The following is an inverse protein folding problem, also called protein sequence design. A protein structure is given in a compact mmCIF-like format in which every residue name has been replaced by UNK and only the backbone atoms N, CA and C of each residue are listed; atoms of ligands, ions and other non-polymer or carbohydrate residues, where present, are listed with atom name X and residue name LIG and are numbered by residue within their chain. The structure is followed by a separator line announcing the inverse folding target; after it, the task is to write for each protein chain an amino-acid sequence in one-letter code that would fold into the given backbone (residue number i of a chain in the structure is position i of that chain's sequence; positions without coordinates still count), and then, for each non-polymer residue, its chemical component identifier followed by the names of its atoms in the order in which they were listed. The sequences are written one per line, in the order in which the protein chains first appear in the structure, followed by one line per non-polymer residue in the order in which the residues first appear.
data_IF_718325599342
#
_entry.id   IF_718325599342
#
_cell.length_a   1.000
_cell.length_b   1.000
_cell.length_c   1.000
_cell.angle_alpha   90.00
_cell.angle_beta   90.00
_cell.angle_gamma   90.00
#
_symmetry.space_group_name_H-M   'P 1'
#
loop_
_entity.id
_entity.type
_entity.pdbx_description
1 polymer ?
#
# COMPACT_ATOMS: atom_id res chain seq x y z
N UNK A 1 30.19 6.76 -5.38
CA UNK A 1 29.45 7.06 -6.03
C UNK A 1 28.57 5.60 -7.05
N UNK A 2 28.01 4.97 -6.77
CA UNK A 2 27.37 4.09 -7.77
C UNK A 2 26.93 4.21 -8.73
N UNK A 3 27.58 3.75 -10.32
CA UNK A 3 27.12 4.16 -11.50
C UNK A 3 26.25 3.14 -11.34
N UNK A 4 24.88 3.68 -11.70
CA UNK A 4 24.10 3.09 -12.30
C UNK A 4 24.29 2.51 -13.82
N UNK A 5 24.80 1.58 -14.33
CA UNK A 5 24.49 0.37 -15.79
C UNK A 5 23.53 0.21 -15.09
N UNK A 6 22.32 0.71 -16.23
CA UNK A 6 20.93 0.35 -16.17
C UNK A 6 21.24 -0.70 -17.08
N UNK A 7 21.88 -1.30 -17.96
CA UNK A 7 21.94 -2.65 -18.61
C UNK A 7 22.36 -3.79 -17.64
N UNK A 8 22.67 -3.80 -16.82
CA UNK A 8 22.88 -5.17 -15.92
C UNK A 8 22.25 -5.07 -14.43
N UNK A 9 20.89 -4.32 -14.64
CA UNK A 9 20.24 -4.53 -13.40
C UNK A 9 19.81 -5.66 -12.94
N UNK A 10 19.99 -6.25 -11.33
CA UNK A 10 20.03 -7.46 -10.99
C UNK A 10 18.70 -7.23 -9.97
N UNK A 11 17.50 -7.73 -10.27
CA UNK A 11 16.54 -6.75 -9.15
C UNK A 11 16.45 -7.26 -7.97
N UNK A 12 16.96 -8.81 -7.67
CA UNK A 12 16.81 -9.29 -6.53
C UNK A 12 17.97 -9.40 -6.22
N UNK A 13 19.11 -8.94 -6.22
CA UNK A 13 20.20 -9.04 -5.91
C UNK A 13 20.56 -7.36 -5.47
N UNK A 14 19.63 -6.58 -6.09
CA UNK A 14 20.10 -5.24 -6.08
C UNK A 14 18.99 -4.15 -5.97
N UNK A 15 17.95 -4.29 -5.43
CA UNK A 15 16.66 -3.53 -5.44
C UNK A 15 16.52 -2.41 -5.58
N UNK A 16 15.65 -1.73 -6.05
CA UNK A 16 15.75 -0.27 -5.96
C UNK A 16 15.46 0.42 -4.85
N UNK A 17 16.38 1.55 -4.61
CA UNK A 17 16.58 2.08 -3.27
C UNK A 17 14.69 3.40 -3.12
N UNK A 18 13.46 2.53 -3.33
CA UNK A 18 12.33 3.20 -2.91
C UNK A 18 12.37 3.11 -1.58
N UNK A 19 12.77 2.67 -0.43
CA UNK A 19 12.46 2.59 0.89
C UNK A 19 12.19 3.93 1.02
N UNK A 20 12.48 5.25 1.10
CA UNK A 20 12.12 6.90 1.44
C UNK A 20 11.08 6.84 1.09
N UNK A 21 10.41 5.93 -0.03
CA UNK A 21 8.85 6.60 -0.46
C UNK A 21 7.82 5.68 -0.12
N UNK A 22 8.49 4.41 1.09
CA UNK A 22 7.06 3.30 1.34
C UNK A 22 5.69 3.87 2.24
N UNK A 23 5.52 5.26 2.32
CA UNK A 23 4.62 5.64 2.38
C UNK A 23 3.64 5.89 1.08
N UNK A 24 4.12 6.21 0.12
CA UNK A 24 3.75 6.94 -1.26
C UNK A 24 3.00 5.18 -1.69
N UNK A 25 4.52 4.37 -1.61
CA UNK A 25 3.63 2.78 -2.17
C UNK A 25 2.44 2.11 -1.47
N UNK A 26 2.31 2.85 -0.67
CA UNK A 26 1.05 2.27 0.37
C UNK A 26 -0.18 1.98 -0.64
N UNK A 27 0.20 3.92 -1.10
CA UNK A 27 -1.45 3.97 -2.00
C UNK A 27 -1.73 2.97 -3.11
N UNK A 28 -1.24 2.86 -4.07
CA UNK A 28 -0.99 1.68 -4.76
C UNK A 28 -1.42 0.58 -4.45
N UNK A 29 -0.08 -0.29 -3.05
CA UNK A 29 -0.70 -1.28 -2.95
C UNK A 29 -2.56 -1.30 -2.41
N UNK A 30 -3.03 -0.20 -1.79
CA UNK A 30 -3.81 -0.51 -0.84
C UNK A 30 -5.45 -0.47 -2.28
N UNK A 31 -4.78 0.27 -3.42
CA UNK A 31 -5.79 0.41 -3.90
C UNK A 31 -5.77 -0.93 -4.53
N UNK A 32 -4.68 -1.55 -4.79
CA UNK A 32 -4.62 -3.01 -5.87
C UNK A 32 -5.35 -3.69 -5.08
N UNK A 33 -5.30 -3.76 -3.69
CA UNK A 33 -6.01 -4.78 -2.65
C UNK A 33 -7.49 -4.77 -2.78
N UNK A 34 -7.89 -3.91 -3.30
CA UNK A 34 -9.11 -2.90 -2.99
C UNK A 34 -9.57 -3.50 -4.51
N UNK A 35 -9.43 -3.02 -5.30
CA UNK A 35 -10.05 -3.87 -6.81
C UNK A 35 -10.09 -4.87 -6.94
N UNK A 36 -8.79 -5.73 -6.36
CA UNK A 36 -8.71 -7.15 -6.55
C UNK A 36 -9.98 -8.19 -6.11
N UNK A 37 -10.35 -7.26 -4.51
CA UNK A 37 -11.26 -7.82 -3.90
C UNK A 37 -13.02 -7.78 -3.96
N UNK A 38 -12.87 -6.05 -4.99
CA UNK A 38 -14.22 -5.83 -4.86
C UNK A 38 -14.38 -5.96 -6.42
N UNK A 39 -13.83 -6.36 -7.15
CA UNK A 39 -14.35 -6.57 -8.36
C UNK A 39 -14.82 -8.24 -8.67
N UNK A 40 -14.22 -9.16 -7.47
CA UNK A 40 -15.21 -10.42 -7.64
C UNK A 40 -16.55 -10.38 -6.53
N UNK A 41 -16.71 -9.42 -5.94
CA UNK A 41 -17.69 -9.34 -5.34
C UNK A 41 -18.44 -8.63 -5.54
N UNK A 42 -18.60 -7.68 -6.49
CA UNK A 42 -19.60 -6.75 -6.81
C UNK A 42 -20.64 -7.04 -8.19
N UNK A 43 -21.40 -6.63 -8.22
CA UNK A 43 -22.59 -7.29 -9.11
C UNK A 43 -22.87 -6.01 -10.20
N UNK A 44 -22.68 -5.08 -9.47
CA UNK A 44 -22.68 -3.60 -10.35
C UNK A 44 -21.10 -2.92 -10.64
N UNK A 45 -20.52 -3.38 -11.77
CA UNK A 45 -19.38 -2.58 -12.27
C UNK A 45 -19.34 -1.11 -12.42
N UNK A 46 -20.38 -0.59 -12.49
CA UNK A 46 -20.53 1.09 -12.37
C UNK A 46 -19.99 1.61 -11.17
N UNK A 47 -20.29 1.00 -10.13
CA UNK A 47 -19.78 1.37 -8.36
C UNK A 47 -18.55 0.98 -7.91
N UNK A 48 -18.14 0.29 -8.90
CA UNK A 48 -16.44 -0.23 -8.68
C UNK A 48 -16.00 0.45 -7.82
N UNK A 49 -15.27 1.86 -8.97
CA UNK A 49 -14.35 2.66 -8.63
C UNK A 49 -14.97 3.59 -7.29
N UNK A 50 -15.80 3.49 -7.02
CA UNK A 50 -16.25 4.05 -5.56
C UNK A 50 -16.16 3.57 -4.46
N UNK A 51 -16.57 1.93 -4.76
CA UNK A 51 -16.35 1.14 -3.55
C UNK A 51 -14.69 0.70 -3.81
N UNK A 52 -13.71 0.81 -4.56
CA UNK A 52 -12.39 0.91 -4.14
C UNK A 52 -12.04 1.77 -3.41
N UNK A 53 -12.40 3.24 -3.97
CA UNK A 53 -11.88 4.32 -3.26
C UNK A 53 -12.66 3.80 -1.44
N UNK A 54 -13.56 3.72 -1.10
CA UNK A 54 -14.18 3.52 0.22
C UNK A 54 -13.88 2.48 0.71
N UNK A 55 -13.47 1.60 0.23
CA UNK A 55 -12.55 0.50 0.68
C UNK A 55 -11.00 0.39 0.89
N UNK A 56 -10.00 1.21 0.65
CA UNK A 56 -9.11 1.74 0.08
C UNK A 56 -8.95 2.85 0.99
N UNK A 57 -9.78 3.97 1.75
CA UNK A 57 -9.61 4.47 2.59
C UNK A 57 -10.33 3.93 4.10
N UNK A 58 -10.79 3.03 3.85
CA UNK A 58 -11.38 2.17 5.22
C UNK A 58 -9.73 1.21 5.82
N UNK A 59 -9.46 0.76 5.03
CA UNK A 59 -7.82 0.16 4.71
C UNK A 59 -6.96 1.28 5.95
N UNK A 60 -6.65 1.92 4.68
CA UNK A 60 -5.80 3.38 5.37
C UNK A 60 -6.43 3.89 7.27
N UNK A 61 -7.59 4.00 7.09
CA UNK A 61 -8.11 4.25 8.28
C UNK A 61 -8.10 3.51 9.63
N UNK A 62 -7.78 1.81 9.45
CA UNK A 62 -7.63 1.25 10.17
C UNK A 62 -6.19 1.00 10.59
N UNK A 63 -5.56 0.83 9.45
CA UNK A 63 -4.01 1.15 9.89
C UNK A 63 -3.65 1.63 10.21
N UNK A 64 -3.99 3.21 10.18
CA UNK A 64 -3.20 4.70 11.24
C UNK A 64 -4.12 4.15 12.38
N UNK A 65 -5.08 3.32 12.37
CA UNK A 65 -6.15 3.42 14.51
C UNK A 65 -4.87 2.42 14.82
N UNK A 66 -4.47 0.87 14.45
CA UNK A 66 -3.97 0.11 14.43
C UNK A 66 -2.50 0.51 14.97
N UNK A 67 -1.69 1.10 14.32
CA UNK A 67 -0.16 1.96 14.57
C UNK A 67 -0.38 3.02 15.52
N UNK A 68 -1.69 3.45 16.11
CA UNK A 68 -2.01 4.40 17.41
C UNK A 68 -1.74 3.58 18.23
N UNK A 69 -2.43 2.54 18.30
CA UNK A 69 -3.24 1.61 19.34
C UNK A 69 -2.45 1.19 19.79
N UNK A 70 -0.61 0.64 18.66
CA UNK A 70 0.10 0.19 18.85
C UNK A 70 1.54 1.16 19.63
N UNK A 71 1.50 2.33 19.44
CA UNK A 71 2.26 3.47 20.13
C UNK A 71 1.54 3.61 21.15
N UNK A 72 0.21 3.59 21.59
CA UNK A 72 -0.54 3.74 23.30
C UNK A 72 0.28 2.32 23.81
N UNK A 73 0.20 1.43 23.43
CA UNK A 73 0.69 0.42 24.28
C UNK A 73 2.39 0.40 24.75
N UNK A 74 2.67 0.88 24.01
CA UNK A 74 4.47 1.42 24.16
C UNK A 74 4.81 2.18 25.11
N UNK A 75 4.15 3.31 25.28
CA UNK A 75 3.71 4.62 25.69
C UNK A 75 3.42 3.80 27.02
N UNK A 76 2.45 3.13 27.08
CA UNK A 76 2.03 2.49 28.76
C UNK A 76 2.57 1.66 29.34
N UNK A 77 3.58 1.00 28.48
CA UNK A 77 4.33 -0.06 29.45
C UNK A 77 5.73 0.01 29.61
#
# INVERSE_FOLDING_TARGET
MSTMHTLAYRPFLEPIPLEGFWLLLLVPLILAVAIIYKSVKIENMALLPRQVVMMAAQILAFMVMAAAALWLVVELV
#
